data_IF_323250091709
#
_entry.id   IF_323250091709
#
_cell.length_a   1.000
_cell.length_b   1.000
_cell.length_c   1.000
_cell.angle_alpha   90.00
_cell.angle_beta   90.00
_cell.angle_gamma   90.00
#
_symmetry.space_group_name_H-M   'P 1'
#
loop_
_entity.id
_entity.type
_entity.pdbx_description
1 polymer ?
#
# COMPACT_ATOMS: atom_id res chain seq x y z
N UNK A 1 22.27 -5.50 -25.88
CA UNK A 1 21.55 -4.87 -24.27
C UNK A 1 21.33 -3.29 -24.46
N UNK A 2 20.11 -3.41 -25.16
CA UNK A 2 19.47 -1.87 -25.24
C UNK A 2 19.21 -1.06 -24.02
N UNK A 3 19.53 0.14 -23.39
CA UNK A 3 19.24 0.66 -21.78
C UNK A 3 17.93 1.45 -22.66
N UNK A 4 17.10 0.34 -22.47
CA UNK A 4 15.83 1.03 -22.21
C UNK A 4 15.37 1.92 -21.29
N UNK A 5 15.20 3.57 -22.26
CA UNK A 5 15.48 4.14 -21.35
C UNK A 5 13.51 4.41 -20.80
N UNK A 6 14.15 5.23 -19.18
CA UNK A 6 12.50 5.54 -18.72
C UNK A 6 11.61 6.34 -19.13
N UNK A 7 11.34 6.79 -20.55
CA UNK A 7 10.81 7.29 -21.11
C UNK A 7 10.06 6.12 -22.28
N UNK A 8 10.76 5.05 -22.47
CA UNK A 8 9.90 3.99 -23.34
C UNK A 8 9.33 3.05 -21.95
N UNK A 9 9.71 2.61 -21.31
CA UNK A 9 8.96 2.02 -20.12
C UNK A 9 7.57 2.61 -19.65
N UNK A 10 7.69 4.43 -19.81
CA UNK A 10 6.12 5.45 -19.39
C UNK A 10 5.13 5.02 -20.54
N UNK A 11 5.95 5.03 -21.98
CA UNK A 11 4.79 5.19 -23.06
C UNK A 11 4.22 3.69 -23.16
N UNK A 12 4.76 2.62 -22.39
CA UNK A 12 3.72 1.20 -22.57
C UNK A 12 3.25 1.31 -21.21
N UNK A 13 3.07 2.22 -20.27
CA UNK A 13 2.13 2.04 -19.05
C UNK A 13 0.95 2.60 -19.43
N UNK A 14 -0.37 2.23 -19.36
CA UNK A 14 -1.40 2.83 -19.11
C UNK A 14 -1.84 3.59 -18.82
N UNK A 15 -2.99 4.60 -18.95
CA UNK A 15 -2.78 5.77 -18.50
C UNK A 15 -3.49 5.56 -16.68
N UNK A 16 -3.81 4.46 -16.15
CA UNK A 16 -4.02 4.08 -14.58
C UNK A 16 -2.40 4.15 -13.91
N UNK A 17 -1.81 3.52 -15.03
CA UNK A 17 -0.84 3.11 -14.07
C UNK A 17 0.45 4.23 -14.15
N UNK A 18 0.37 5.14 -14.93
CA UNK A 18 0.82 6.49 -14.70
C UNK A 18 0.25 7.88 -14.04
N UNK A 19 -0.60 7.65 -13.42
CA UNK A 19 -1.56 8.23 -12.37
C UNK A 19 -1.08 7.81 -10.95
N UNK A 20 -1.45 6.54 -10.88
CA UNK A 20 -0.87 5.91 -10.08
C UNK A 20 0.54 6.20 -9.17
N UNK A 21 1.51 5.99 -10.70
CA UNK A 21 3.09 6.00 -10.31
C UNK A 21 3.56 7.27 -9.31
N UNK A 22 2.63 8.39 -10.55
CA UNK A 22 2.77 10.15 -9.98
C UNK A 22 1.81 10.26 -9.01
N UNK A 23 1.00 9.76 -8.32
CA UNK A 23 0.34 9.61 -7.14
C UNK A 23 1.45 9.32 -6.22
N UNK A 24 1.74 8.22 -6.30
CA UNK A 24 2.85 7.67 -5.50
C UNK A 24 4.48 8.55 -5.03
N UNK A 25 4.61 9.45 -6.56
CA UNK A 25 5.95 10.10 -6.15
C UNK A 25 5.68 11.41 -5.51
N UNK A 26 4.12 12.03 -5.68
CA UNK A 26 3.82 13.36 -5.39
C UNK A 26 2.74 13.36 -4.35
N UNK A 27 2.81 12.04 -3.25
CA UNK A 27 1.52 12.21 -2.11
C UNK A 27 0.88 13.63 -1.52
N UNK A 28 1.50 14.43 -1.22
CA UNK A 28 1.63 15.85 -0.92
C UNK A 28 0.65 16.57 -2.26
N UNK A 29 1.15 16.86 -3.17
CA UNK A 29 0.62 17.41 -3.93
C UNK A 29 -1.20 16.54 -4.90
N UNK A 30 -0.95 15.46 -4.67
CA UNK A 30 -2.15 14.37 -5.10
C UNK A 30 -3.19 14.61 -4.28
N UNK A 31 -2.91 14.83 -2.63
CA UNK A 31 -3.85 14.96 -1.55
C UNK A 31 -4.00 16.46 -1.59
N UNK A 32 -3.08 17.64 -1.64
CA UNK A 32 -3.55 18.84 -2.06
C UNK A 32 -4.72 19.11 -3.53
N UNK A 33 -4.26 18.09 -4.54
CA UNK A 33 -5.13 18.56 -5.92
C UNK A 33 -6.74 18.40 -5.19
N UNK A 34 -7.08 16.85 -4.55
CA UNK A 34 -8.16 16.31 -3.82
C UNK A 34 -8.84 17.13 -3.34
N UNK A 35 -7.73 17.95 -2.02
CA UNK A 35 -8.40 19.17 -1.32
C UNK A 35 -9.01 20.24 -1.93
N UNK A 36 -8.60 20.53 -3.06
CA UNK A 36 -8.93 21.51 -3.63
C UNK A 36 -10.22 21.62 -4.32
N UNK A 37 -10.33 19.97 -5.07
CA UNK A 37 -11.30 20.19 -6.35
C UNK A 37 -12.25 19.98 -5.04
N UNK A 38 -12.20 18.96 -3.73
CA UNK A 38 -13.21 18.83 -2.87
C UNK A 38 -14.35 19.87 -2.26
N UNK A 39 -12.81 21.10 -2.04
CA UNK A 39 -13.61 22.56 -1.17
C UNK A 39 -14.19 23.05 -2.17
N UNK A 40 -13.71 22.62 -3.56
CA UNK A 40 -14.94 23.73 -4.36
C UNK A 40 -16.35 23.11 -4.87
N UNK A 41 -16.30 21.93 -4.42
CA UNK A 41 -17.45 21.28 -4.72
C UNK A 41 -18.13 21.71 -3.41
N UNK A 42 -17.53 21.60 -2.15
CA UNK A 42 -18.42 21.78 -0.98
C UNK A 42 -18.84 23.41 -0.73
N UNK A 43 -18.13 24.31 -1.34
CA UNK A 43 -18.26 25.63 -1.38
C UNK A 43 -19.57 25.62 -2.50
N UNK A 44 -19.74 24.94 -3.50
CA UNK A 44 -20.69 25.13 -4.90
C UNK A 44 -22.06 24.72 -4.02
N UNK A 45 -21.79 23.76 -3.63
CA UNK A 45 -22.93 22.93 -2.53
C UNK A 45 -23.50 24.23 -1.25
N UNK A 46 -22.32 24.92 -0.77
CA UNK A 46 -22.79 26.32 0.84
C UNK A 46 -23.50 27.23 -0.45
N UNK A 47 -23.08 27.47 -1.34
CA UNK A 47 -24.00 28.66 -2.21
C UNK A 47 -24.99 28.68 -2.21
N UNK A 48 -25.95 27.48 -2.01
CA UNK A 48 -27.39 26.97 -2.11
C UNK A 48 -28.14 27.23 -0.96
N UNK A 49 -27.77 27.50 0.38
CA UNK A 49 -28.30 27.77 1.32
C UNK A 49 -27.61 29.33 2.01
N UNK A 50 -28.97 29.99 2.08
CA UNK A 50 -29.03 31.20 2.07
C UNK A 50 -28.25 32.04 3.65
N UNK A 51 -28.05 31.12 5.13
CA UNK A 51 -27.68 31.04 6.41
C UNK A 51 -27.85 29.86 6.40
N UNK A 52 -26.28 29.79 7.70
CA UNK A 52 -26.33 28.68 8.33
C UNK A 52 -26.38 29.07 9.74
N UNK A 53 -27.51 28.63 10.91
CA UNK A 53 -27.11 28.96 12.29
C UNK A 53 -25.72 28.46 13.31
N UNK A 54 -25.03 29.09 13.84
CA UNK A 54 -24.32 28.36 14.80
C UNK A 54 -24.34 28.93 16.07
N UNK A 55 -23.87 28.70 16.98
CA UNK A 55 -24.05 28.97 18.55
C UNK A 55 -24.10 30.55 18.59
N UNK A 56 -23.08 31.46 18.20
CA UNK A 56 -23.75 32.75 18.36
C UNK A 56 -24.26 33.67 17.49
N UNK A 57 -24.00 33.13 16.20
CA UNK A 57 -24.30 33.83 15.54
C UNK A 57 -25.48 33.30 14.09
N UNK A 58 -25.86 33.67 13.11
CA UNK A 58 -26.31 33.08 11.67
C UNK A 58 -25.14 33.10 11.16
N UNK A 59 -24.43 32.55 9.90
CA UNK A 59 -23.19 32.90 9.17
C UNK A 59 -23.80 32.18 7.63
N UNK A 60 -23.37 33.58 7.05
CA UNK A 60 -23.59 33.58 5.17
C UNK A 60 -22.62 32.70 4.51
N UNK A 61 -23.20 32.11 3.27
CA UNK A 61 -22.64 31.73 2.14
C UNK A 61 -20.75 31.72 2.44
N UNK A 62 -20.17 32.87 2.40
CA UNK A 62 -18.66 33.40 2.25
C UNK A 62 -18.31 32.38 3.52
N UNK A 63 -18.71 32.85 4.81
CA UNK A 63 -17.72 31.98 6.12
C UNK A 63 -18.10 30.69 5.72
N UNK A 64 -19.06 30.30 5.38
CA UNK A 64 -19.39 28.37 5.48
C UNK A 64 -18.22 28.33 3.71
N UNK A 65 -17.95 29.17 3.32
CA UNK A 65 -17.05 28.20 2.10
C UNK A 65 -15.35 28.64 2.80
N UNK A 66 -15.01 29.88 3.70
CA UNK A 66 -14.19 29.82 4.27
C UNK A 66 -13.28 29.05 5.50
N UNK A 67 -14.98 28.21 5.91
CA UNK A 67 -14.54 26.96 7.22
C UNK A 67 -14.01 25.55 6.27
N UNK A 68 -15.25 25.70 5.07
CA UNK A 68 -14.72 24.49 3.87
C UNK A 68 -13.39 24.22 3.72
N UNK A 69 -12.62 25.50 3.31
CA UNK A 69 -11.53 25.69 2.63
C UNK A 69 -10.56 25.59 3.98
N UNK A 70 -11.08 26.10 5.50
CA UNK A 70 -9.48 25.92 6.26
C UNK A 70 -9.58 24.28 6.49
N UNK A 71 -10.75 23.78 6.73
CA UNK A 71 -10.58 22.46 7.15
C UNK A 71 -10.21 21.04 5.84
N UNK A 72 -9.87 21.82 5.00
CA UNK A 72 -9.24 20.58 4.14
C UNK A 72 -8.18 20.80 3.77
N UNK A 73 -7.39 22.35 4.52
CA UNK A 73 -5.84 22.12 4.63
C UNK A 73 -5.49 20.73 5.79
N UNK A 74 -5.85 20.24 6.86
CA UNK A 74 -5.60 19.10 6.93
C UNK A 74 -5.38 18.08 6.39
N UNK A 75 -7.02 17.42 5.48
CA UNK A 75 -6.81 16.74 4.58
C UNK A 75 -6.08 16.79 3.55
N UNK A 76 -5.33 17.85 3.05
CA UNK A 76 -4.52 17.82 2.09
C UNK A 76 -2.91 17.01 2.96
N UNK A 77 -2.53 17.19 4.03
CA UNK A 77 -1.47 16.95 4.78
C UNK A 77 -1.93 15.49 5.46
N UNK A 78 -2.74 14.66 5.41
CA UNK A 78 -3.44 13.67 5.79
C UNK A 78 -2.26 12.09 5.68
N UNK A 79 -1.65 12.11 4.61
CA UNK A 79 -0.53 10.82 4.52
C UNK A 79 1.02 11.49 4.89
N UNK A 80 0.84 12.34 4.51
CA UNK A 80 2.57 13.20 4.73
C UNK A 80 2.43 13.50 6.54
N UNK A 81 1.88 13.95 7.22
CA UNK A 81 1.25 13.76 8.73
C UNK A 81 0.50 13.48 9.22
N UNK A 82 -0.43 11.98 9.46
CA UNK A 82 -1.43 12.03 9.65
C UNK A 82 -1.31 11.84 11.18
N UNK A 83 -1.15 12.11 11.94
CA UNK A 83 -1.63 11.84 13.55
C UNK A 83 -1.93 14.03 13.74
N UNK A 84 -0.78 14.70 13.02
CA UNK A 84 -1.16 16.50 13.42
C UNK A 84 -2.36 16.78 12.11
N UNK A 85 -2.14 15.91 11.13
CA UNK A 85 -3.02 16.26 10.25
C UNK A 85 -4.67 16.22 10.92
N UNK A 86 -4.62 14.80 11.59
CA UNK A 86 -5.80 14.56 12.52
C UNK A 86 -6.30 15.47 13.43
N UNK A 87 -5.24 15.67 14.31
CA UNK A 87 -4.82 16.79 15.70
C UNK A 87 -5.69 18.04 14.96
N UNK A 88 -4.95 18.35 13.83
CA UNK A 88 -4.96 20.13 13.72
C UNK A 88 -6.77 19.63 13.09
N UNK A 89 -7.41 18.82 12.21
CA UNK A 89 -8.67 18.48 11.81
C UNK A 89 -9.98 19.20 12.96
N UNK A 90 -9.18 18.40 13.98
CA UNK A 90 -9.92 18.00 15.37
C UNK A 90 -10.24 19.19 16.32
N UNK A 91 -8.60 19.93 16.21
CA UNK A 91 -8.61 21.15 17.01
C UNK A 91 -9.64 22.54 16.27
N UNK A 92 -9.73 22.31 14.88
CA UNK A 92 -10.45 22.93 13.71
C UNK A 92 -12.07 23.07 14.20
N UNK A 93 -12.02 21.73 13.93
CA UNK A 93 -13.73 21.60 14.20
C UNK A 93 -14.15 21.58 15.51
N UNK A 94 -13.31 22.40 16.71
CA UNK A 94 -13.62 21.96 18.01
C UNK A 94 -14.10 23.85 17.97
N UNK A 95 -13.55 24.89 17.23
CA UNK A 95 -13.09 25.98 17.08
C UNK A 95 -14.56 26.06 15.86
N UNK A 96 -14.44 26.06 14.99
CA UNK A 96 -15.93 25.82 14.23
C UNK A 96 -16.96 25.75 14.95
N UNK A 97 -17.33 24.71 16.09
CA UNK A 97 -18.38 24.80 16.97
C UNK A 97 -18.61 25.30 17.72
N UNK A 98 -17.43 26.27 18.41
CA UNK A 98 -17.56 27.43 19.19
C UNK A 98 -17.77 28.85 18.57
N UNK A 99 -17.52 28.97 17.70
CA UNK A 99 -17.38 30.49 16.75
C UNK A 99 -17.65 30.51 15.76
N UNK A 100 -17.97 29.01 14.97
CA UNK A 100 -18.52 28.97 13.43
C UNK A 100 -19.78 28.89 13.34
N UNK A 101 -20.18 28.36 12.00
CA UNK A 101 -21.75 27.46 11.80
C UNK A 101 -21.39 26.20 12.38
N UNK A 102 -22.70 25.69 12.54
CA UNK A 102 -22.69 24.45 13.45
C UNK A 102 -22.15 23.19 12.70
N UNK A 103 -22.59 23.46 11.48
CA UNK A 103 -22.53 21.88 9.91
C UNK A 103 -21.68 22.98 9.19
N UNK A 104 -20.19 22.50 8.62
CA UNK A 104 -20.28 22.49 7.38
C UNK A 104 -20.22 21.23 6.48
N UNK A 105 -20.26 21.69 5.09
CA UNK A 105 -19.91 20.07 4.37
C UNK A 105 -18.75 19.55 4.14
N UNK A 106 -17.56 20.32 4.84
CA UNK A 106 -15.92 19.99 5.37
C UNK A 106 -16.15 18.56 5.95
N UNK A 107 -17.15 18.72 7.09
CA UNK A 107 -16.81 17.75 8.40
C UNK A 107 -17.67 16.73 7.93
N UNK A 108 -18.02 16.14 6.74
CA UNK A 108 -18.12 14.87 6.18
C UNK A 108 -16.80 14.10 5.78
N UNK A 109 -15.62 15.48 6.11
CA UNK A 109 -14.08 14.76 5.87
C UNK A 109 -13.60 13.90 7.26
N UNK A 110 -14.62 14.26 8.20
CA UNK A 110 -13.96 13.55 10.11
C UNK A 110 -13.41 12.19 9.68
N UNK A 111 -14.70 11.32 8.72
CA UNK A 111 -14.31 9.96 9.11
C UNK A 111 -12.99 9.49 7.98
N UNK A 112 -12.69 10.13 7.22
CA UNK A 112 -11.85 9.81 6.41
C UNK A 112 -10.58 10.56 6.49
N UNK A 113 -10.56 11.81 8.05
CA UNK A 113 -9.11 11.84 8.64
C UNK A 113 -8.91 10.44 9.72
N UNK A 114 -10.05 10.55 10.37
CA UNK A 114 -9.78 8.97 11.07
C UNK A 114 -9.38 7.92 10.73
N UNK A 115 -9.92 7.30 9.37
CA UNK A 115 -9.30 6.53 8.60
C UNK A 115 -7.59 6.62 8.48
N UNK A 116 -7.46 7.49 8.39
CA UNK A 116 -5.89 8.50 7.31
C UNK A 116 -5.06 8.13 9.55
N UNK A 117 -5.60 8.49 9.84
CA UNK A 117 -4.85 8.45 11.54
C UNK A 117 -4.96 6.80 11.45
N UNK A 118 -6.07 5.71 11.92
CA UNK A 118 -5.84 4.79 11.81
C UNK A 118 -4.78 3.98 11.10
N UNK A 119 -4.83 4.20 9.55
CA UNK A 119 -4.23 3.21 8.62
C UNK A 119 -2.41 3.67 8.40
N UNK A 120 -2.47 4.68 8.59
CA UNK A 120 -1.16 5.38 8.24
C UNK A 120 -0.47 6.07 9.49
N UNK A 121 -0.95 6.47 11.01
CA UNK A 121 -0.43 6.72 12.14
C UNK A 121 0.20 5.84 13.14
N UNK A 122 0.68 5.40 14.47
CA UNK A 122 1.40 4.42 15.00
C UNK A 122 0.45 3.98 15.63
N UNK A 123 0.57 2.67 15.56
CA UNK A 123 -0.59 1.88 16.04
C UNK A 123 -1.18 1.87 17.34
N UNK A 124 -0.18 2.72 18.70
CA UNK A 124 -0.68 2.96 19.60
C UNK A 124 -1.68 4.14 19.67
N UNK A 125 -1.35 5.30 18.64
CA UNK A 125 -2.60 6.15 18.89
C UNK A 125 -3.59 6.00 18.67
N UNK A 126 -3.96 5.03 17.50
CA UNK A 126 -5.22 4.31 17.01
C UNK A 126 -6.57 4.58 17.97
N UNK A 127 -6.36 4.23 19.10
CA UNK A 127 -7.23 4.24 20.12
C UNK A 127 -7.78 5.43 20.88
N UNK A 128 -6.64 6.59 20.84
CA UNK A 128 -6.93 8.26 20.79
C UNK A 128 -7.69 8.93 20.44
N UNK A 129 -7.21 8.40 18.65
CA UNK A 129 -7.71 9.28 17.84
C UNK A 129 -9.29 8.56 18.36
N UNK A 130 -10.03 7.04 17.91
CA UNK A 130 -10.97 7.15 17.75
C UNK A 130 -12.28 7.81 19.54
N UNK A 131 -10.93 7.36 20.32
CA UNK A 131 -12.01 8.40 21.45
C UNK A 131 -12.10 9.84 21.09
N UNK A 132 -10.97 10.40 20.69
CA UNK A 132 -11.11 12.13 20.55
C UNK A 132 -12.37 12.25 19.20
N UNK A 133 -12.42 11.24 18.08
CA UNK A 133 -13.36 11.66 17.13
C UNK A 133 -14.54 11.49 17.99
N UNK A 134 -14.96 10.31 18.12
CA UNK A 134 -16.17 10.29 19.29
C UNK A 134 -16.64 11.19 20.03
N UNK A 135 -15.70 11.54 21.19
CA UNK A 135 -15.66 12.87 22.34
C UNK A 135 -16.28 14.24 21.29
N UNK A 136 -16.01 14.36 20.39
CA UNK A 136 -15.91 15.52 19.25
C UNK A 136 -17.38 14.97 18.72
N UNK A 137 -17.93 14.29 18.38
CA UNK A 137 -18.84 13.59 17.76
C UNK A 137 -20.09 13.97 18.86
N UNK A 138 -19.68 13.35 20.02
CA UNK A 138 -20.61 13.59 21.09
C UNK A 138 -20.71 15.48 21.65
N UNK A 139 -19.80 16.05 21.57
CA UNK A 139 -19.65 17.32 21.72
C UNK A 139 -20.78 18.02 20.05
N UNK A 140 -20.62 17.64 18.96
CA UNK A 140 -21.23 17.82 18.07
C UNK A 140 -22.19 17.85 17.58
N UNK A 141 -22.70 17.06 18.23
CA UNK A 141 -24.41 16.43 18.13
C UNK A 141 -25.58 17.54 18.95
N UNK A 142 -25.53 18.01 20.35
CA UNK A 142 -25.87 18.93 21.05
C UNK A 142 -25.62 20.65 20.64
N UNK A 143 -24.84 20.60 19.87
CA UNK A 143 -24.60 22.04 19.30
C UNK A 143 -25.23 22.55 17.98
N UNK A 144 -25.13 21.18 17.23
CA UNK A 144 -26.05 21.04 16.07
C UNK A 144 -27.62 21.33 15.94
N UNK A 145 -27.73 20.72 16.84
CA UNK A 145 -29.44 20.59 17.08
C UNK A 145 -29.72 21.68 18.28
N UNK A 146 -29.08 22.13 18.96
CA UNK A 146 -29.54 23.61 19.21
C UNK A 146 -29.35 24.78 18.81
N UNK A 147 -28.24 24.77 17.36
CA UNK A 147 -28.57 25.58 16.83
C UNK A 147 -29.46 25.89 15.73
N UNK A 148 -29.87 24.67 15.58
CA UNK A 148 -30.94 24.17 14.14
C UNK A 148 -32.21 24.61 15.11
N UNK A 149 -32.63 24.61 16.39
CA UNK A 149 -34.11 24.57 16.59
C UNK A 149 -34.51 25.78 17.60
N UNK A 150 -33.13 25.79 18.65
CA UNK A 150 -33.30 27.32 19.34
C UNK A 150 -32.79 28.43 18.73
N UNK A 151 -31.79 28.72 17.58
CA UNK A 151 -31.12 29.75 16.75
C UNK A 151 -29.58 30.09 17.73
N UNK A 152 -29.17 31.14 17.29
CA UNK A 152 -27.92 31.51 17.92
C UNK A 152 -28.33 32.64 19.08
N UNK A 153 -27.06 32.70 19.46
CA UNK A 153 -27.36 33.31 21.20
C UNK A 153 -27.73 35.00 20.75
N UNK A 154 -26.69 35.24 19.85
CA UNK A 154 -27.09 36.71 20.00
C UNK A 154 -28.25 37.46 18.71
N UNK A 155 -28.61 36.90 17.80
CA UNK A 155 -29.78 37.09 16.80
C UNK A 155 -31.03 36.13 17.38
N UNK A 156 -31.43 36.33 18.71
CA UNK A 156 -32.40 35.38 18.95
C UNK A 156 -33.36 36.58 18.70
N UNK A 157 -34.51 36.28 18.04
CA UNK A 157 -35.66 37.66 17.52
C UNK A 157 -35.78 37.85 16.09
N UNK A 158 -34.95 37.70 14.91
CA UNK A 158 -34.96 37.58 13.66
C UNK A 158 -35.80 36.35 13.23
N UNK A 159 -36.95 36.19 12.96
CA UNK A 159 -37.42 35.05 12.34
C UNK A 159 -36.63 34.75 11.14
N UNK A 160 -36.05 33.46 10.54
CA UNK A 160 -35.64 33.10 9.68
C UNK A 160 -36.45 32.65 8.50
N UNK A 161 -36.49 33.35 7.64
CA UNK A 161 -37.86 33.38 6.51
C UNK A 161 -36.97 31.76 5.76
N UNK A 162 -37.57 30.77 6.12
CA UNK A 162 -37.68 29.42 5.68
C UNK A 162 -37.42 28.33 6.90
N UNK A 163 -37.28 28.17 7.68
CA UNK A 163 -37.44 27.32 8.58
C UNK A 163 -37.85 27.56 10.10
N UNK A 164 -39.18 27.62 10.48
CA UNK A 164 -40.34 27.86 11.55
C UNK A 164 -38.73 27.24 12.46
N UNK A 165 -38.75 28.10 13.36
CA UNK A 165 -38.51 27.12 14.72
C UNK A 165 -39.14 26.36 15.10
N UNK A 166 -38.76 25.15 15.38
CA UNK A 166 -39.93 23.97 16.08
C UNK A 166 -41.02 24.84 16.90
N UNK A 167 -42.22 25.10 16.94
CA UNK A 167 -42.75 26.20 17.29
C UNK A 167 -42.62 25.83 19.38
N UNK A 168 -42.54 24.53 19.60
CA UNK A 168 -41.89 24.04 21.20
C UNK A 168 -40.91 24.52 21.30
N UNK A 169 -40.24 25.55 20.56
CA UNK A 169 -38.59 25.76 21.03
C UNK A 169 -38.79 27.60 20.93
N UNK A 170 -39.43 28.23 19.48
CA UNK A 170 -39.70 29.55 19.09
C UNK A 170 -40.70 30.32 20.67
N UNK A 171 -39.93 31.36 20.91
CA UNK A 171 -39.64 32.47 22.31
C UNK A 171 -39.18 31.80 23.67
N UNK A 172 -38.00 30.38 23.62
CA UNK A 172 -37.35 30.22 24.63
C UNK A 172 -36.10 31.01 24.41
N UNK A 173 -36.24 32.27 25.73
CA UNK A 173 -35.18 33.04 25.87
C UNK A 173 -34.13 31.64 26.69
N UNK A 174 -33.15 31.91 26.92
CA UNK A 174 -31.39 31.48 27.52
C UNK A 174 -31.99 31.31 28.93
N UNK A 175 -32.98 31.56 29.34
CA UNK A 175 -33.46 31.68 31.15
C UNK A 175 -35.24 30.37 31.26
N UNK A 176 -35.94 29.88 29.97
CA UNK A 176 -37.01 29.14 29.96
C UNK A 176 -36.91 27.95 29.03
N UNK A 177 -35.60 27.34 29.10
CA UNK A 177 -36.20 25.35 28.07
C UNK A 177 -37.32 25.24 28.87
N UNK A 178 -38.51 25.16 27.89
CA UNK A 178 -39.66 24.45 28.36
C UNK A 178 -39.54 22.76 28.34
N UNK A 179 -40.08 22.15 29.17
CA UNK A 179 -39.61 20.75 29.20
C UNK A 179 -39.55 20.46 27.68
N UNK A 180 -40.51 20.46 26.89
CA UNK A 180 -41.07 20.26 25.73
C UNK A 180 -39.80 20.59 24.63
N UNK A 181 -39.30 21.39 24.65
CA UNK A 181 -38.56 22.22 23.75
C UNK A 181 -36.87 21.27 24.67
N UNK A 182 -36.71 21.28 25.88
CA UNK A 182 -35.37 20.37 26.21
C UNK A 182 -35.50 18.73 25.60
N UNK A 183 -36.23 17.82 26.02
CA UNK A 183 -37.24 16.84 25.44
C UNK A 183 -36.81 16.67 23.74
N UNK A 184 -37.06 17.46 22.83
CA UNK A 184 -36.77 17.28 21.71
C UNK A 184 -35.09 17.92 21.28
N UNK A 185 -34.68 18.87 21.76
CA UNK A 185 -33.05 18.92 21.70
C UNK A 185 -32.46 17.45 22.22
N UNK A 186 -32.94 16.92 22.67
CA UNK A 186 -31.81 15.67 23.82
C UNK A 186 -32.13 14.43 22.57
N UNK A 187 -33.75 14.01 22.19
CA UNK A 187 -33.62 13.19 21.63
C UNK A 187 -33.07 13.14 20.25
N UNK A 188 -33.05 14.32 19.35
CA UNK A 188 -32.65 15.21 18.59
C UNK A 188 -31.37 14.87 18.42
N UNK A 189 -30.68 15.31 19.38
CA UNK A 189 -29.12 15.07 19.88
C UNK A 189 -28.54 13.97 19.62
N UNK A 190 -29.16 12.66 20.22
CA UNK A 190 -29.14 11.11 20.50
C UNK A 190 -29.20 11.06 18.88
N UNK A 191 -30.44 10.84 18.55
CA UNK A 191 -30.06 10.70 16.96
C UNK A 191 -28.97 10.95 16.12
N UNK A 192 -28.75 12.64 15.82
CA UNK A 192 -27.61 12.97 15.03
C UNK A 192 -26.39 12.14 15.87
N UNK A 193 -25.92 12.07 17.22
CA UNK A 193 -24.97 11.34 17.34
C UNK A 193 -25.04 10.01 17.09
N UNK A 194 -25.87 9.34 17.32
CA UNK A 194 -25.81 7.96 16.72
C UNK A 194 -25.66 8.01 15.08
N UNK A 195 -26.17 8.47 14.51
CA UNK A 195 -25.85 8.81 13.13
C UNK A 195 -24.39 9.05 12.76
N UNK A 196 -23.62 10.11 13.22
CA UNK A 196 -22.57 10.52 13.34
C UNK A 196 -21.54 9.26 14.45
N UNK A 197 -21.72 8.43 14.89
CA UNK A 197 -21.57 7.70 15.65
C UNK A 197 -21.45 6.34 14.26
N UNK A 198 -22.24 5.91 13.98
CA UNK A 198 -22.67 4.90 12.65
C UNK A 198 -21.76 5.06 11.69
N UNK A 199 -21.69 6.30 10.94
CA UNK A 199 -20.67 7.01 9.86
C UNK A 199 -18.84 6.83 10.31
N UNK A 200 -18.73 7.46 11.92
CA UNK A 200 -17.40 6.69 12.01
C UNK A 200 -17.04 5.51 12.63
N UNK A 201 -17.91 4.51 12.29
CA UNK A 201 -17.68 3.28 12.53
C UNK A 201 -17.52 2.68 11.89
N UNK A 202 -18.02 2.73 10.52
CA UNK A 202 -18.15 2.34 9.26
C UNK A 202 -16.60 2.41 9.09
N UNK A 203 -15.98 3.67 8.96
CA UNK A 203 -14.55 4.35 8.62
C UNK A 203 -13.68 3.49 9.45
N UNK A 204 -13.81 3.61 10.59
CA UNK A 204 -12.81 2.36 11.56
C UNK A 204 -13.00 0.89 10.85
N UNK A 205 -14.05 0.33 10.49
CA UNK A 205 -13.67 -0.68 10.16
C UNK A 205 -13.11 -0.77 8.71
N UNK A 206 -13.42 -0.10 8.49
CA UNK A 206 -12.57 0.07 6.72
C UNK A 206 -10.89 0.27 6.98
N UNK A 207 -10.73 1.24 7.96
CA UNK A 207 -9.92 1.37 8.35
C UNK A 207 -8.78 0.23 8.48
N UNK A 208 -9.64 -0.65 9.27
CA UNK A 208 -8.74 -1.77 10.29
C UNK A 208 -8.74 -2.96 9.24
N UNK A 209 -9.54 -3.25 8.32
CA UNK A 209 -9.73 -3.93 7.14
C UNK A 209 -8.16 -3.73 6.49
N UNK A 210 -8.27 -2.44 5.53
CA UNK A 210 -7.41 -1.62 4.93
C UNK A 210 -6.07 -2.15 5.41
N UNK A 211 -5.79 -2.28 6.93
CA UNK A 211 -4.43 -2.39 7.98
C UNK A 211 -4.14 -3.68 7.88
N UNK A 212 -4.83 -4.49 7.87
CA UNK A 212 -4.79 -5.78 8.14
C UNK A 212 -4.20 -6.42 6.38
N UNK A 213 -5.52 -5.82 5.92
CA UNK A 213 -4.83 -6.27 4.45
C UNK A 213 -3.23 -5.95 3.94
N UNK A 214 -2.94 -4.64 4.68
CA UNK A 214 -1.32 -4.04 3.88
C UNK A 214 -0.54 -5.19 4.90
N UNK A 215 -0.54 -5.67 5.79
CA UNK A 215 0.16 -6.43 6.67
C UNK A 215 0.18 -7.84 6.06
N UNK A 216 -0.81 -8.59 5.79
CA UNK A 216 -0.83 -9.40 4.86
C UNK A 216 -0.33 -9.77 3.67
N UNK A 217 -0.39 -8.21 3.12
CA UNK A 217 0.19 -8.42 1.51
C UNK A 217 1.95 -8.14 1.67
N UNK A 218 2.04 -7.42 2.78
CA UNK A 218 3.42 -7.43 2.84
C UNK A 218 4.48 -8.39 3.38
N UNK A 219 3.98 -9.21 4.62
CA UNK A 219 4.41 -10.94 5.00
C UNK A 219 4.14 -11.44 3.56
N UNK A 220 3.33 -11.48 2.84
CA UNK A 220 3.28 -12.85 1.09
C UNK A 220 4.22 -12.03 0.81
N UNK A 221 4.86 -10.85 0.17
CA UNK A 221 5.99 -10.44 -0.33
C UNK A 221 6.87 -10.94 0.84
N UNK A 222 7.18 -11.02 1.48
CA UNK A 222 8.67 -11.31 2.50
C UNK A 222 8.49 -12.87 2.43
N UNK A 223 7.53 -13.57 2.40
CA UNK A 223 7.47 -15.01 1.93
C UNK A 223 8.04 -15.34 0.77
N UNK A 224 7.60 -14.90 -0.13
CA UNK A 224 7.83 -14.75 -1.18
C UNK A 224 9.27 -14.95 -1.79
N UNK A 225 9.82 -13.68 -1.16
CA UNK A 225 11.31 -13.11 -1.25
C UNK A 225 11.81 -14.45 -1.07
N UNK A 226 11.74 -14.91 0.39
CA UNK A 226 12.64 -16.17 1.15
C UNK A 226 12.16 -17.23 0.29
N UNK A 227 11.11 -17.32 -0.21
CA UNK A 227 11.20 -18.60 -0.98
C UNK A 227 12.09 -18.72 -2.70
N UNK A 228 11.87 -17.68 -3.00
CA UNK A 228 12.73 -17.77 -4.39
C UNK A 228 14.22 -17.54 -3.93
N UNK A 229 14.74 -16.89 -2.29
CA UNK A 229 16.20 -17.32 -2.18
C UNK A 229 16.60 -18.61 -2.37
N UNK A 230 15.77 -19.44 -1.16
CA UNK A 230 15.66 -20.54 -1.22
C UNK A 230 15.85 -21.73 -2.68
N UNK A 231 14.83 -21.57 -3.30
CA UNK A 231 15.18 -22.32 -4.50
C UNK A 231 16.38 -22.56 -5.57
N UNK A 232 16.77 -20.55 -5.60
CA UNK A 232 18.06 -20.30 -6.13
C UNK A 232 19.10 -21.19 -5.40
N UNK A 233 19.01 -21.35 -3.99
CA UNK A 233 20.49 -21.82 -3.59
C UNK A 233 20.04 -23.44 -3.94
N UNK A 234 18.98 -23.84 -3.54
CA UNK A 234 18.87 -25.68 -3.96
C UNK A 234 18.51 -25.73 -5.25
N UNK A 235 18.89 -24.81 -6.16
CA UNK A 235 19.73 -24.94 -8.02
C UNK A 235 21.06 -25.04 -7.95
N UNK A 236 21.48 -24.27 -6.61
CA UNK A 236 22.57 -23.80 -6.72
C UNK A 236 23.14 -25.19 -5.81
N UNK A 237 22.86 -25.73 -5.36
CA UNK A 237 23.62 -27.28 -4.85
C UNK A 237 23.41 -28.03 -5.83
N UNK A 238 22.12 -27.81 -6.31
CA UNK A 238 21.64 -29.37 -7.25
C UNK A 238 23.22 -28.97 -8.65
N UNK A 239 23.53 -28.02 -8.56
CA UNK A 239 24.29 -28.16 -10.23
C UNK A 239 25.74 -28.54 -9.46
N UNK A 240 25.81 -27.85 -8.29
CA UNK A 240 27.61 -28.22 -7.67
C UNK A 240 27.33 -30.01 -7.83
N UNK A 241 26.27 -30.52 -7.20
CA UNK A 241 26.50 -32.06 -6.84
C UNK A 241 26.48 -32.34 -8.06
N UNK A 242 25.76 -31.68 -9.06
CA UNK A 242 25.79 -32.79 -10.45
C UNK A 242 27.12 -32.21 -11.56
N UNK A 243 27.77 -31.20 -11.19
CA UNK A 243 29.55 -31.37 -11.61
C UNK A 243 30.11 -32.19 -10.95
N UNK A 244 29.91 -32.29 -9.50
CA UNK A 244 30.67 -33.42 -8.69
C UNK A 244 30.63 -34.89 -8.74
N UNK A 245 29.42 -35.10 -9.29
CA UNK A 245 29.06 -36.52 -9.91
C UNK A 245 29.72 -36.75 -11.21
N UNK A 246 29.75 -36.26 -12.30
CA UNK A 246 30.56 -35.70 -13.54
C UNK A 246 31.87 -36.12 -13.27
N UNK A 247 32.90 -35.52 -12.50
CA UNK A 247 34.01 -35.02 -12.25
C UNK A 247 34.30 -36.91 -11.71
N UNK A 248 33.51 -37.33 -10.67
CA UNK A 248 33.41 -38.61 -10.36
C UNK A 248 33.42 -39.39 -11.37
N UNK A 249 32.72 -39.95 -12.39
CA UNK A 249 32.23 -40.78 -13.43
C UNK A 249 33.53 -40.28 -14.63
N UNK A 250 33.87 -39.64 -15.00
CA UNK A 250 35.35 -39.25 -15.69
C UNK A 250 36.14 -39.54 -14.73
N UNK A 251 36.67 -39.66 -13.77
CA UNK A 251 37.52 -39.95 -12.58
C UNK A 251 37.67 -41.98 -13.16
N UNK A 252 36.70 -42.29 -12.68
CA UNK A 252 36.82 -44.19 -13.22
C UNK A 252 36.92 -43.96 -14.54
N UNK A 253 36.16 -43.36 -15.13
CA UNK A 253 36.71 -43.79 -17.07
C UNK A 253 37.59 -43.47 -17.03
N UNK A 254 38.65 -42.48 -16.74
CA UNK A 254 40.10 -42.56 -16.64
C UNK A 254 41.20 -43.48 -16.50
N UNK A 255 40.70 -43.39 -15.00
CA UNK A 255 41.63 -44.23 -13.66
C UNK A 255 41.42 -46.18 -14.32
N UNK A 256 40.29 -46.17 -14.95
CA UNK A 256 39.85 -47.83 -15.29
C UNK A 256 40.48 -47.67 -16.88
N UNK A 257 40.88 -46.87 -17.94
CA UNK A 257 41.11 -46.76 -19.29
C UNK A 257 43.33 -47.01 -18.90
N UNK A 258 43.28 -45.94 -17.94
CA UNK A 258 44.90 -45.81 -17.41
C UNK A 258 45.29 -47.33 -16.74
N UNK A 259 44.30 -48.31 -16.16
CA UNK A 259 44.93 -49.37 -15.58
C UNK A 259 45.26 -50.38 -16.75
N UNK A 260 43.94 -50.69 -17.67
CA UNK A 260 43.95 -51.33 -19.42
C UNK A 260 45.54 -51.07 -20.01
N UNK A 261 45.63 -49.81 -20.20
CA UNK A 261 46.97 -49.21 -20.71
C UNK A 261 47.95 -49.69 -19.90
N UNK A 262 47.97 -49.46 -18.76
CA UNK A 262 49.44 -50.30 -17.56
C UNK A 262 49.73 -51.36 -18.27
N UNK A 263 48.75 -52.53 -17.75
CA UNK A 263 48.54 -54.00 -18.06
C UNK A 263 49.12 -54.19 -19.72
N UNK A 264 48.18 -53.44 -20.15
CA UNK A 264 49.14 -53.72 -21.89
C UNK A 264 49.77 -53.55 -22.55
N UNK A 265 50.57 -52.22 -21.77
CA UNK A 265 52.17 -52.04 -21.88
C UNK A 265 53.38 -53.00 -21.43
N UNK A 266 52.90 -53.54 -19.95
CA UNK A 266 53.85 -54.28 -19.50
C UNK A 266 53.72 -55.78 -20.12
N UNK A 267 52.54 -56.04 -20.41
CA UNK A 267 52.48 -57.34 -21.23
C UNK A 267 53.05 -57.67 -22.88
N UNK A 268 52.99 -56.64 -23.24
CA UNK A 268 53.51 -55.90 -24.75
C UNK A 268 54.80 -55.99 -24.68
N UNK A 269 56.05 -55.40 -23.35
CA UNK A 269 57.03 -55.61 -23.28
C UNK A 269 57.31 -56.47 -23.23
N UNK A 270 56.78 -57.22 -22.59
CA UNK A 270 57.38 -58.99 -21.48
C UNK A 270 57.26 -59.62 -23.03
N UNK A 271 56.39 -59.76 -23.72
CA UNK A 271 56.03 -60.71 -24.87
C UNK A 271 56.73 -60.07 -26.31
N UNK A 272 56.99 -58.67 -26.82
CA UNK A 272 57.71 -58.18 -27.35
C UNK A 272 59.59 -58.62 -27.31
N UNK A 273 59.85 -59.25 -26.22
CA UNK A 273 61.32 -59.45 -26.28
C UNK A 273 61.34 -60.96 -27.15
N UNK A 274 60.36 -61.70 -27.13
CA UNK A 274 60.99 -62.85 -28.20
C UNK A 274 59.64 -62.80 -29.09
N UNK A 275 58.15 -62.38 -29.33
CA UNK A 275 57.80 -62.04 -30.47
C UNK A 275 57.35 -60.52 -31.22
N UNK A 276 58.08 -59.81 -31.99
CA UNK A 276 58.06 -58.65 -32.40
C UNK A 276 56.37 -58.18 -33.23
N UNK A 277 55.73 -59.37 -33.73
CA UNK A 277 54.44 -59.42 -34.04
C UNK A 277 53.39 -58.94 -32.58
N UNK A 278 53.77 -59.79 -32.10
CA UNK A 278 52.82 -59.64 -30.49
C UNK A 278 52.82 -57.87 -30.23
N UNK A 279 53.93 -57.74 -30.12
CA UNK A 279 54.23 -56.35 -29.73
C UNK A 279 53.92 -55.44 -30.52
N UNK A 280 53.19 -55.68 -32.08
CA UNK A 280 52.77 -54.80 -32.63
C UNK A 280 51.36 -54.33 -32.10
N UNK A 281 50.91 -55.66 -32.55
CA UNK A 281 49.23 -55.66 -31.59
C UNK A 281 49.05 -55.28 -30.46
N UNK A 282 49.47 -55.64 -29.72
CA UNK A 282 49.43 -54.86 -28.20
C UNK A 282 49.53 -53.44 -28.37
N UNK A 283 50.06 -53.16 -29.37
CA UNK A 283 50.46 -51.25 -29.58
C UNK A 283 49.06 -50.86 -29.82
N UNK A 284 48.68 -51.56 -31.20
CA UNK A 284 47.37 -51.30 -31.90
C UNK A 284 46.17 -51.50 -30.32
N UNK A 285 46.00 -52.41 -29.75
CA UNK A 285 44.85 -52.77 -29.17
C UNK A 285 44.94 -51.32 -27.78
N UNK A 286 46.40 -51.12 -27.18
CA UNK A 286 46.34 -49.48 -26.30
C UNK A 286 45.56 -48.38 -27.34
N UNK A 287 46.15 -48.24 -28.58
CA UNK A 287 45.95 -47.11 -29.10
C UNK A 287 44.47 -46.90 -29.51
N UNK A 288 43.79 -47.90 -29.61
CA UNK A 288 42.29 -48.22 -29.88
C UNK A 288 41.59 -47.90 -28.86
N UNK A 289 41.83 -48.58 -27.12
CA UNK A 289 41.51 -48.06 -26.43
C UNK A 289 41.44 -46.41 -25.64
N UNK A 290 43.13 -45.85 -26.32
CA UNK A 290 43.09 -44.46 -25.87
C UNK A 290 42.35 -43.57 -26.47
N UNK A 291 41.68 -44.11 -27.76
CA UNK A 291 40.58 -43.01 -28.90
C UNK A 291 39.78 -43.67 -28.26
N UNK A 292 38.96 -44.72 -27.76
CA UNK A 292 37.70 -44.87 -27.36
C UNK A 292 37.11 -44.02 -25.98
N UNK A 293 38.91 -44.26 -25.42
CA UNK A 293 38.39 -43.26 -23.95
C UNK A 293 38.33 -42.02 -24.27
N UNK A 294 39.10 -41.25 -24.98
CA UNK A 294 38.96 -39.99 -25.53
C UNK A 294 37.78 -39.44 -25.99
N UNK A 295 37.03 -40.41 -27.09
CA UNK A 295 36.02 -40.33 -27.34
C UNK A 295 34.92 -40.23 -26.13
N UNK A 296 34.99 -40.54 -25.61
CA UNK A 296 33.92 -41.42 -24.21
C UNK A 296 33.89 -39.78 -23.77
N UNK A 297 34.91 -39.56 -23.33
CA UNK A 297 34.98 -38.37 -22.68
C UNK A 297 34.80 -36.90 -23.18
N UNK A 298 34.91 -36.26 -24.47
CA UNK A 298 34.62 -35.89 -25.44
C UNK A 298 32.84 -35.86 -25.21
N UNK A 299 32.36 -37.02 -25.17
CA UNK A 299 30.84 -37.28 -25.62
C UNK A 299 30.62 -37.08 -24.14
N UNK A 300 30.89 -37.26 -22.87
CA UNK A 300 30.60 -36.91 -21.78
C UNK A 300 30.57 -35.27 -21.90
N UNK A 301 31.45 -34.61 -21.84
CA UNK A 301 31.50 -32.92 -21.59
C UNK A 301 31.16 -32.51 -22.61
N UNK A 302 31.29 -32.86 -24.37
CA UNK A 302 30.29 -32.26 -25.24
C UNK A 302 28.33 -32.50 -24.91
N UNK A 303 28.03 -32.90 -24.44
CA UNK A 303 26.76 -32.68 -24.30
C UNK A 303 26.53 -31.81 -23.03
N UNK A 304 27.34 -31.25 -22.22
CA UNK A 304 27.14 -30.04 -21.32
C UNK A 304 27.80 -28.81 -22.30
N UNK A 305 28.56 -28.70 -23.33
CA UNK A 305 29.19 -27.57 -23.74
C UNK A 305 28.59 -26.93 -25.26
N UNK A 306 26.85 -27.85 -25.20
CA UNK A 306 26.20 -27.44 -26.55
C UNK A 306 25.90 -25.96 -26.38
N UNK A 307 25.00 -25.56 -25.38
CA UNK A 307 24.10 -24.52 -25.76
C UNK A 307 25.44 -23.01 -25.50
N UNK A 308 26.31 -23.09 -25.61
CA UNK A 308 26.73 -21.27 -24.85
C UNK A 308 27.64 -20.79 -26.45
N UNK A 309 27.37 -21.86 -27.44
CA UNK A 309 28.23 -21.55 -28.07
C UNK A 309 27.54 -21.18 -29.92
N UNK A 310 26.38 -20.93 -30.15
CA UNK A 310 25.32 -20.68 -30.47
C UNK A 310 24.85 -19.30 -31.02
N UNK A 311 25.33 -18.38 -30.16
CA UNK A 311 25.46 -17.24 -30.25
C UNK A 311 26.07 -15.76 -30.49
N UNK A 312 27.62 -16.27 -30.60
CA UNK A 312 28.54 -15.31 -31.47
C UNK A 312 29.04 -15.39 -32.93
N UNK A 313 28.12 -15.99 -33.37
CA UNK A 313 28.67 -16.11 -35.27
C UNK A 313 27.86 -14.99 -35.89
N UNK A 314 27.05 -14.09 -35.22
CA UNK A 314 26.52 -13.24 -36.90
C UNK A 314 26.60 -11.83 -36.33
N UNK A 315 27.30 -11.25 -36.06
CA UNK A 315 27.04 -9.02 -36.47
C UNK A 315 28.16 -8.91 -37.49
#
# INVERSE_FOLDING_TARGET
>A
MGRVTARDTLNRMGIMERITTWNRKHVLLADALYAVIISIFFTLMAGTNDSNPGIIAYFDHTVMAFWSFVLMVPVAMRRWKPQMATLLFAGLVVVQLAFGPSMVYADLMAPWMLYSAIVYADPRNSKAFIVLAVAIGALASPVIIWSADAGPILNQGVPFDGLSPLETCSGTYIYGLSGDCATTIATSSVAIFIFIAVYLFAAIIVAYWQRARRITVSMMHERNDALQAKEDEERHIAALAERARIARDMHDVVAHTLSIIIIQSDGGRYAGANNPALARQTMETIRHESERALHDMKRLLGVFGGSDHADYADV
#
